data_IF_899542429962
#
_entry.id   IF_899542429962
#
_cell.length_a   1.000
_cell.length_b   1.000
_cell.length_c   1.000
_cell.angle_alpha   90.00
_cell.angle_beta   90.00
_cell.angle_gamma   90.00
#
_symmetry.space_group_name_H-M   'P 1'
#
loop_
_entity.id
_entity.type
_entity.pdbx_description
1 polymer ?
#
# COMPACT_ATOMS: atom_id res chain seq x y z
N UNK A 1 -5.94 1.08 -20.79
CA UNK A 1 -4.83 -0.02 -19.81
C UNK A 1 -3.81 1.57 -19.06
N UNK A 2 -3.55 0.83 -17.82
CA UNK A 2 -2.52 1.87 -17.55
C UNK A 2 -1.36 1.01 -17.72
N UNK A 3 -0.08 1.90 -18.00
CA UNK A 3 1.44 1.16 -18.50
C UNK A 3 2.53 0.80 -17.09
N UNK A 4 1.93 1.30 -16.02
CA UNK A 4 2.68 1.61 -14.89
C UNK A 4 2.05 1.51 -13.26
N UNK A 5 1.96 1.10 -12.75
CA UNK A 5 1.82 1.35 -10.91
C UNK A 5 1.50 2.54 -10.95
N UNK A 6 2.40 4.05 -11.36
CA UNK A 6 2.14 4.90 -11.05
C UNK A 6 1.11 5.60 -11.48
N UNK A 7 0.63 5.23 -13.14
CA UNK A 7 -0.39 5.28 -13.86
C UNK A 7 -1.81 4.77 -13.25
N UNK A 8 -1.62 3.48 -12.43
CA UNK A 8 -3.06 3.18 -12.14
C UNK A 8 -3.27 4.17 -10.72
N UNK A 9 -2.44 4.55 -10.32
CA UNK A 9 -2.16 5.58 -8.75
C UNK A 9 -2.46 6.99 -9.04
N UNK A 10 -2.44 7.23 -10.50
CA UNK A 10 -2.52 8.68 -10.83
C UNK A 10 -4.02 8.16 -11.26
N UNK A 11 -4.69 7.52 -11.46
CA UNK A 11 -6.38 7.59 -12.15
C UNK A 11 -7.16 7.15 -11.32
N UNK A 12 -7.08 6.33 -10.11
CA UNK A 12 -7.54 5.84 -8.60
C UNK A 12 -7.58 5.73 -7.53
N UNK A 13 -8.58 6.61 -6.67
CA UNK A 13 -8.09 7.10 -5.36
C UNK A 13 -7.85 5.66 -4.28
N UNK A 14 -8.05 4.57 -4.62
CA UNK A 14 -8.35 2.66 -3.96
C UNK A 14 -7.08 2.13 -5.38
N UNK A 15 -6.09 1.78 -4.57
CA UNK A 15 -5.63 0.19 -5.24
C UNK A 15 -5.52 -0.34 -4.58
N UNK A 16 -5.64 -1.67 -5.56
CA UNK A 16 -5.78 -2.88 -4.55
C UNK A 16 -4.24 -3.92 -5.04
N UNK A 17 -3.88 -4.33 -4.23
CA UNK A 17 -2.87 -5.28 -5.21
C UNK A 17 -2.69 -6.86 -4.45
N UNK A 18 -2.57 -8.00 -5.53
CA UNK A 18 -2.37 -9.27 -5.20
C UNK A 18 -1.04 -9.64 -6.25
N UNK A 19 0.33 -9.32 -5.70
CA UNK A 19 1.00 -9.34 -6.39
C UNK A 19 1.94 -11.05 -6.27
N UNK A 20 2.65 -11.52 -7.44
CA UNK A 20 3.41 -12.95 -6.88
C UNK A 20 4.51 -12.84 -5.91
N UNK A 21 5.04 -11.65 -5.47
CA UNK A 21 6.00 -11.64 -4.63
C UNK A 21 6.32 -10.28 -3.55
N UNK A 22 6.91 -10.65 -2.61
CA UNK A 22 7.40 -9.32 -1.53
C UNK A 22 8.50 -8.69 -2.05
N UNK A 23 9.38 -8.84 -3.47
CA UNK A 23 10.25 -8.08 -4.25
C UNK A 23 9.23 -6.95 -5.29
N UNK A 24 8.55 -7.75 -6.14
CA UNK A 24 7.19 -7.26 -6.80
C UNK A 24 6.75 -6.30 -5.83
N UNK A 25 6.16 -6.44 -5.24
CA UNK A 25 5.26 -5.63 -4.02
C UNK A 25 5.73 -4.64 -3.40
N UNK A 26 7.24 -4.38 -3.20
CA UNK A 26 8.16 -3.01 -2.75
C UNK A 26 8.06 -2.42 -4.00
N UNK A 27 8.53 -2.89 -5.15
CA UNK A 27 8.59 -2.56 -6.74
C UNK A 27 7.61 -1.45 -7.01
N UNK A 28 6.29 -1.92 -6.90
CA UNK A 28 4.97 -1.54 -7.11
C UNK A 28 4.83 -0.52 -6.13
N UNK A 29 4.89 -0.68 -5.00
CA UNK A 29 5.04 -0.04 -3.59
C UNK A 29 5.66 1.32 -4.16
N UNK A 30 6.64 1.52 -3.75
CA UNK A 30 7.74 2.27 -2.95
C UNK A 30 9.23 2.46 -4.33
N UNK A 31 8.78 1.93 -5.51
CA UNK A 31 9.66 2.05 -6.58
C UNK A 31 9.78 3.11 -7.64
N UNK A 32 10.88 3.43 -8.38
CA UNK A 32 10.63 4.50 -9.21
C UNK A 32 9.55 4.92 -9.84
N UNK A 33 8.47 4.17 -10.52
CA UNK A 33 7.25 4.23 -11.37
C UNK A 33 5.83 3.44 -9.89
N UNK A 34 6.38 3.49 -8.76
CA UNK A 34 5.53 3.12 -7.85
C UNK A 34 4.48 3.75 -7.52
N UNK A 35 3.14 2.91 -7.04
CA UNK A 35 2.25 3.63 -6.75
C UNK A 35 2.25 4.96 -5.48
N UNK A 36 2.77 4.57 -4.53
CA UNK A 36 3.85 6.11 -4.20
C UNK A 36 3.74 7.19 -4.60
N UNK A 37 3.97 7.55 -5.42
CA UNK A 37 3.88 8.44 -6.74
C UNK A 37 3.25 9.11 -7.58
N UNK A 38 1.69 8.20 -7.45
CA UNK A 38 0.61 8.61 -8.01
C UNK A 38 0.03 10.04 -6.95
N UNK A 39 -0.71 10.62 -7.73
CA UNK A 39 -1.43 11.72 -7.66
C UNK A 39 -2.82 11.90 -7.03
N UNK A 40 -3.74 10.65 -7.27
CA UNK A 40 -4.86 10.50 -7.03
C UNK A 40 -5.12 9.50 -5.89
N UNK A 41 -4.21 8.56 -5.89
CA UNK A 41 -4.59 7.62 -4.91
C UNK A 41 -4.38 7.86 -3.46
N UNK A 42 -5.43 7.46 -2.58
CA UNK A 42 -5.82 7.59 -1.29
C UNK A 42 -5.37 6.51 -0.34
N UNK A 43 -6.07 5.20 -0.84
CA UNK A 43 -5.68 4.29 -0.17
C UNK A 43 -5.33 3.10 -1.08
N UNK A 44 -3.67 2.39 -0.62
CA UNK A 44 -3.35 1.52 -0.66
C UNK A 44 -3.79 -0.17 0.03
N UNK A 45 -4.09 -1.29 -0.88
CA UNK A 45 -5.06 -2.58 -0.25
C UNK A 45 -3.40 -3.72 -0.54
N UNK A 46 -3.08 -3.89 0.35
CA UNK A 46 -2.00 -5.43 -0.08
C UNK A 46 -2.65 -6.39 0.47
N UNK A 47 -3.24 -7.19 -0.60
CA UNK A 47 -3.53 -8.71 -0.49
C UNK A 47 -2.66 -9.26 -0.90
N UNK A 48 -1.70 -9.74 -1.05
CA UNK A 48 -0.22 -10.60 -1.13
C UNK A 48 -0.02 -11.02 0.52
N UNK A 49 0.56 -12.37 0.13
CA UNK A 49 1.26 -12.69 1.11
C UNK A 49 2.62 -12.80 1.16
N UNK A 50 3.00 -11.57 2.03
CA UNK A 50 4.10 -10.83 1.90
C UNK A 50 4.97 -10.77 3.34
N UNK A 51 4.32 -10.92 4.51
CA UNK A 51 5.37 -11.06 5.54
C UNK A 51 5.24 -9.60 6.10
N UNK A 52 4.78 -9.50 7.42
CA UNK A 52 4.49 -7.95 8.17
C UNK A 52 6.05 -6.87 8.11
N UNK A 53 6.42 -7.82 8.23
CA UNK A 53 8.02 -6.56 8.03
C UNK A 53 7.69 -5.67 6.84
N UNK A 54 7.74 -6.48 5.91
CA UNK A 54 7.53 -5.84 4.68
C UNK A 54 5.82 -5.08 4.74
N UNK A 55 4.73 -5.33 4.65
CA UNK A 55 3.81 -4.54 5.09
C UNK A 55 4.07 -3.22 5.83
N UNK A 56 4.91 -3.45 6.78
CA UNK A 56 5.23 -2.27 7.40
C UNK A 56 6.06 -1.19 6.55
N UNK A 57 7.15 -1.69 6.09
CA UNK A 57 7.59 -0.96 5.08
C UNK A 57 7.35 -0.07 4.04
N UNK A 58 6.06 -0.94 3.18
CA UNK A 58 5.37 -0.14 2.31
C UNK A 58 4.48 0.77 3.49
N UNK A 59 3.63 0.20 4.25
CA UNK A 59 3.35 1.53 5.04
C UNK A 59 3.98 3.03 4.99
N UNK A 60 4.95 2.86 6.06
CA UNK A 60 5.79 3.58 6.25
C UNK A 60 6.21 4.64 4.89
N UNK A 61 6.62 3.91 4.08
CA UNK A 61 7.19 4.67 2.68
C UNK A 61 6.22 5.16 1.95
N UNK A 62 4.82 4.90 2.12
CA UNK A 62 3.49 5.39 1.94
C UNK A 62 3.17 6.96 3.00
N UNK A 63 2.85 6.63 4.17
CA UNK A 63 2.75 7.45 5.22
C UNK A 63 3.67 8.80 4.92
N UNK A 64 4.78 8.26 4.81
CA UNK A 64 5.94 9.99 4.74
C UNK A 64 6.09 10.36 3.24
N UNK A 65 4.94 10.45 2.88
CA UNK A 65 4.83 11.02 1.52
C UNK A 65 3.46 12.27 1.58
N UNK A 66 2.85 12.36 2.97
CA UNK A 66 2.17 13.35 3.08
C UNK A 66 0.45 13.24 3.01
N UNK A 67 -0.22 13.16 3.65
CA UNK A 67 -1.90 13.41 3.71
C UNK A 67 -2.63 13.01 3.07
N UNK A 68 -2.25 12.18 1.91
CA UNK A 68 -2.91 11.46 0.48
C UNK A 68 -3.30 9.84 1.22
N UNK A 69 -2.35 9.07 1.85
CA UNK A 69 -2.38 8.10 2.03
C UNK A 69 -3.13 8.07 3.81
N UNK A 70 -4.56 7.42 3.26
CA UNK A 70 -5.52 7.22 4.41
C UNK A 70 -5.98 5.79 4.39
N UNK A 71 -4.76 4.91 5.09
CA UNK A 71 -4.92 3.21 5.38
C UNK A 71 -4.08 2.83 4.43
N UNK A 72 -3.51 2.18 4.85
CA UNK A 72 -3.13 1.18 4.15
C UNK A 72 -3.81 -0.52 4.77
N UNK A 73 -4.57 -1.52 4.21
CA UNK A 73 -5.45 -2.18 4.67
C UNK A 73 -4.50 -3.37 4.40
N UNK A 74 -3.33 -3.90 4.78
CA UNK A 74 -2.97 -5.52 4.72
C UNK A 74 -3.55 -6.55 5.14
N UNK A 75 -4.23 -7.18 4.14
CA UNK A 75 -4.67 -8.78 4.24
C UNK A 75 -3.52 -9.44 4.23
N UNK A 76 -2.66 -9.52 5.13
CA UNK A 76 -1.67 -10.72 5.81
C UNK A 76 -2.26 -11.30 6.90
N UNK A 77 -2.48 -12.70 6.43
CA UNK A 77 -3.03 -13.40 7.51
C UNK A 77 -1.04 -12.80 9.09
N UNK A 78 -1.94 -12.25 9.72
CA UNK A 78 -1.32 -11.80 11.07
C UNK A 78 -1.64 -10.28 11.38
N UNK A 79 -2.40 -9.76 11.02
CA UNK A 79 -3.06 -8.41 12.05
C UNK A 79 -3.63 -8.97 13.22
N UNK A 80 -2.66 -9.14 14.45
CA UNK A 80 -3.61 -9.41 15.25
C UNK A 80 -4.73 -8.59 15.71
N UNK A 81 -5.80 -9.09 15.86
CA UNK A 81 -7.38 -8.64 15.70
C UNK A 81 -7.27 -8.79 17.65
N UNK A 82 -6.96 -7.43 18.12
CA UNK A 82 -7.73 -7.29 19.44
C UNK A 82 -8.27 -6.07 19.49
N UNK A 83 -9.61 -5.94 18.91
CA UNK A 83 -10.83 -5.17 19.41
C UNK A 83 -10.78 -4.62 17.88
N UNK A 84 -11.89 -3.53 17.67
CA UNK A 84 -12.11 -2.95 16.43
C UNK A 84 -11.37 -2.04 15.59
N UNK A 85 -10.51 -1.70 14.92
CA UNK A 85 -10.42 -0.24 14.43
C UNK A 85 -8.42 -1.09 14.24
N UNK A 86 -8.11 -2.09 13.53
CA UNK A 86 -7.05 -2.07 12.85
C UNK A 86 -7.17 -0.36 11.51
N UNK A 87 -7.01 0.66 12.35
CA UNK A 87 -6.43 2.11 12.17
C UNK A 87 -5.42 2.50 13.06
N UNK A 88 -4.27 2.39 12.17
CA UNK A 88 -3.26 3.41 12.92
C UNK A 88 -3.63 4.54 12.31
N UNK A 89 -4.25 5.36 12.23
CA UNK A 89 -4.03 6.63 12.42
C UNK A 89 -3.19 7.60 13.12
N UNK A 90 -1.59 7.25 13.39
CA UNK A 90 -1.05 8.16 13.90
C UNK A 90 -0.86 9.87 13.97
N UNK A 91 -0.95 10.73 14.99
CA UNK A 91 -1.04 11.93 14.57
C UNK A 91 0.08 12.85 14.12
#
# INVERSE_FOLDING_TARGET
MHDSPRAVADAASIVFACLPSTEVSLAVGLGTNGVSHGSAIRLYVETSTIGQDMIEQVGSGLAGKGHRYRGCACLGRTARSSRGDAYHAGG
#
